data_IF_111490190763
#
_entry.id   IF_111490190763
#
_cell.length_a   1.000
_cell.length_b   1.000
_cell.length_c   1.000
_cell.angle_alpha   90.00
_cell.angle_beta   90.00
_cell.angle_gamma   90.00
#
_symmetry.space_group_name_H-M   'P 1'
#
loop_
_entity.id
_entity.type
_entity.pdbx_description
1 polymer ?
#
# COMPACT_ATOMS: atom_id res chain seq x y z
N UNK A 1 -28.95 -13.70 19.67
CA UNK A 1 -27.81 -12.99 19.75
C UNK A 1 -27.66 -11.84 18.81
N UNK A 2 -27.36 -10.49 19.23
CA UNK A 2 -27.64 -9.40 18.33
C UNK A 2 -26.00 -8.73 18.19
N UNK A 3 -26.23 -9.05 16.58
CA UNK A 3 -24.57 -8.66 16.11
C UNK A 3 -24.47 -7.44 15.58
N UNK A 4 -25.75 -6.36 16.04
CA UNK A 4 -25.37 -4.72 15.47
C UNK A 4 -25.05 -4.37 16.51
N UNK A 5 -24.48 -4.62 17.72
CA UNK A 5 -23.77 -3.72 18.71
C UNK A 5 -21.99 -3.61 18.68
N UNK A 6 -21.68 -4.81 17.95
CA UNK A 6 -20.03 -4.97 18.22
C UNK A 6 -19.32 -3.80 16.97
N UNK A 7 -17.99 -3.59 17.83
CA UNK A 7 -17.27 -3.21 17.16
C UNK A 7 -16.43 -3.90 16.10
N UNK A 8 -16.50 -3.97 14.43
CA UNK A 8 -16.04 -4.32 13.82
C UNK A 8 -14.39 -3.44 13.18
N UNK A 9 -13.40 -4.35 13.67
CA UNK A 9 -11.79 -4.09 13.32
C UNK A 9 -11.59 -4.68 12.54
N UNK A 10 -11.02 -3.78 11.67
CA UNK A 10 -10.58 -3.56 10.18
C UNK A 10 -8.92 -3.20 9.83
N UNK A 11 -8.20 -4.25 10.08
CA UNK A 11 -6.60 -4.28 9.57
C UNK A 11 -6.14 -4.44 8.54
N UNK A 12 -5.00 -4.25 7.45
CA UNK A 12 -4.60 -4.79 6.51
C UNK A 12 -2.73 -4.96 6.81
N UNK A 13 -2.57 -5.77 6.58
CA UNK A 13 -1.36 -6.58 6.47
C UNK A 13 -0.56 -6.93 5.41
N UNK A 14 0.76 -6.82 5.34
CA UNK A 14 1.50 -6.91 4.63
C UNK A 14 1.67 -8.45 4.19
N UNK A 15 1.49 -9.02 3.46
CA UNK A 15 1.79 -10.36 3.25
C UNK A 15 3.35 -11.29 3.49
N UNK A 16 4.18 -10.26 3.18
CA UNK A 16 5.44 -10.87 2.92
C UNK A 16 6.97 -10.29 3.41
N UNK A 17 5.86 -8.83 4.66
CA UNK A 17 6.99 -8.19 5.29
C UNK A 17 6.89 -7.72 6.93
N UNK A 18 7.91 -7.52 7.85
CA UNK A 18 8.14 -7.35 9.22
C UNK A 18 7.83 -6.10 9.33
N UNK A 19 6.85 -5.50 8.21
CA UNK A 19 6.27 -3.94 8.56
C UNK A 19 5.30 -4.25 9.39
N UNK A 20 5.17 -2.81 9.86
CA UNK A 20 3.72 -2.53 11.62
C UNK A 20 2.57 -2.34 10.12
N UNK A 21 1.70 -2.67 11.14
CA UNK A 21 0.42 -2.80 10.15
C UNK A 21 0.29 -1.34 9.74
N UNK A 22 -0.50 -0.83 8.90
CA UNK A 22 -0.89 0.31 8.32
C UNK A 22 -2.60 0.60 9.13
N UNK A 23 -2.92 1.65 9.52
CA UNK A 23 -4.33 1.95 9.93
C UNK A 23 -5.00 2.20 9.20
N UNK A 24 -6.16 1.43 8.34
CA UNK A 24 -7.16 2.04 7.84
C UNK A 24 -8.21 3.47 8.46
N UNK A 25 -7.67 4.52 7.90
CA UNK A 25 -8.18 5.33 8.17
C UNK A 25 -9.59 5.97 7.25
N UNK A 26 -10.81 6.08 8.19
CA UNK A 26 -12.27 5.88 7.21
C UNK A 26 -12.96 6.10 8.29
N UNK A 27 -14.79 6.33 8.20
CA UNK A 27 -16.06 6.10 8.71
C UNK A 27 -16.26 5.35 9.05
N UNK A 28 -15.96 4.06 10.06
CA UNK A 28 -16.40 2.69 10.22
C UNK A 28 -17.96 2.75 9.73
N UNK A 29 -18.41 1.50 8.40
CA UNK A 29 -19.64 1.47 8.00
C UNK A 29 -20.80 1.50 8.97
N UNK A 30 -21.63 2.33 8.66
CA UNK A 30 -23.11 2.18 9.55
C UNK A 30 -23.45 1.00 9.08
N UNK A 31 -23.72 -0.11 10.05
CA UNK A 31 -24.35 -0.75 10.01
C UNK A 31 -26.35 -1.24 9.48
N UNK A 32 -26.25 -1.77 7.95
CA UNK A 32 -27.53 -2.39 7.82
C UNK A 32 -27.40 -3.86 7.39
N UNK A 33 -28.16 -4.76 8.01
CA UNK A 33 -28.69 -5.90 8.33
C UNK A 33 -27.47 -6.82 7.01
N UNK A 34 -26.69 -7.37 7.42
CA UNK A 34 -26.10 -8.58 6.13
C UNK A 34 -25.09 -7.88 5.28
N UNK A 35 -24.49 -6.87 5.63
CA UNK A 35 -23.97 -5.74 4.43
C UNK A 35 -22.82 -4.80 5.27
N UNK A 36 -21.32 -5.08 5.40
CA UNK A 36 -20.38 -4.28 5.53
C UNK A 36 -19.90 -3.32 4.43
N UNK A 37 -20.50 -1.75 4.33
CA UNK A 37 -20.24 -1.45 3.01
C UNK A 37 -19.15 -0.46 3.69
N UNK A 38 -17.73 -0.59 3.47
CA UNK A 38 -16.80 0.44 3.23
C UNK A 38 -16.84 1.39 2.18
N UNK A 39 -17.65 2.58 2.31
CA UNK A 39 -17.72 3.67 1.45
C UNK A 39 -16.38 4.26 1.02
N UNK A 40 -15.32 4.27 2.02
CA UNK A 40 -14.32 5.21 1.34
C UNK A 40 -13.18 4.63 2.28
N UNK A 41 -11.99 3.63 1.72
CA UNK A 41 -10.57 3.06 2.29
C UNK A 41 -9.78 4.09 1.58
N UNK A 42 -8.83 4.92 2.61
CA UNK A 42 -7.49 5.32 2.54
C UNK A 42 -6.38 4.70 3.02
N UNK A 43 -5.56 4.24 1.77
CA UNK A 43 -4.46 3.54 2.99
C UNK A 43 -3.52 4.15 1.78
N UNK A 44 -1.90 4.55 3.25
CA UNK A 44 -1.29 5.53 3.39
C UNK A 44 -0.27 4.70 1.76
N UNK A 45 0.31 5.83 1.02
CA UNK A 45 0.75 5.47 -0.39
C UNK A 45 2.77 5.16 0.55
N UNK A 46 3.97 5.11 -0.43
CA UNK A 46 3.07 3.84 -1.49
C UNK A 46 2.75 2.32 -0.69
N UNK A 47 2.10 1.82 -2.02
CA UNK A 47 1.83 0.71 -1.74
C UNK A 47 1.48 -0.03 -3.10
N UNK A 48 2.36 -1.47 -2.90
CA UNK A 48 2.26 -2.34 -4.33
C UNK A 48 2.62 -3.52 -3.24
N UNK A 49 1.71 -4.42 -3.88
CA UNK A 49 2.20 -5.90 -3.04
C UNK A 49 0.73 -6.76 -2.46
N UNK A 50 0.93 -7.83 -2.00
CA UNK A 50 0.03 -8.40 -1.72
C UNK A 50 -0.89 -7.91 -0.72
N UNK A 51 -1.69 -8.00 0.10
CA UNK A 51 -1.54 -7.73 1.48
C UNK A 51 -2.98 -8.54 1.99
N UNK A 52 -3.37 -8.56 3.05
CA UNK A 52 -4.46 -9.27 3.99
C UNK A 52 -5.99 -8.61 4.40
N UNK A 53 -6.81 -8.95 4.13
CA UNK A 53 -7.69 -7.60 4.81
C UNK A 53 -8.59 -8.54 5.92
N UNK A 54 -7.96 -8.28 7.32
CA UNK A 54 -8.76 -8.84 8.27
C UNK A 54 -9.73 -8.49 8.98
N UNK A 55 -11.17 -9.26 8.40
CA UNK A 55 -12.44 -8.72 9.24
C UNK A 55 -12.95 -9.52 10.44
N UNK A 56 -12.51 -8.76 12.01
CA UNK A 56 -12.90 -9.06 12.96
C UNK A 56 -14.05 -8.65 13.52
N UNK A 57 -15.06 -9.34 14.10
CA UNK A 57 -16.24 -8.96 15.02
C UNK A 57 -16.59 -10.11 16.66
N UNK A 58 -16.52 -9.70 17.48
CA UNK A 58 -16.62 -10.69 18.39
C UNK A 58 -18.13 -11.70 18.23
N UNK A 59 -17.91 -13.00 18.46
CA UNK A 59 -18.80 -13.75 17.92
C UNK A 59 -18.73 -14.49 16.64
N UNK A 60 -18.04 -13.92 15.46
CA UNK A 60 -17.83 -14.15 14.32
C UNK A 60 -16.54 -15.16 13.83
N UNK A 61 -16.22 -16.00 13.43
CA UNK A 61 -14.95 -16.87 12.76
C UNK A 61 -14.48 -15.75 11.76
N UNK A 62 -13.22 -14.77 11.96
CA UNK A 62 -12.91 -14.03 11.22
C UNK A 62 -12.63 -14.48 9.83
N UNK A 63 -13.18 -13.25 8.90
CA UNK A 63 -12.86 -13.41 7.54
C UNK A 63 -12.25 -13.00 7.26
N UNK A 64 -10.93 -13.87 5.83
CA UNK A 64 -10.17 -12.55 5.54
C UNK A 64 -9.91 -12.75 3.47
N UNK A 65 -9.67 -11.42 2.96
CA UNK A 65 -8.95 -11.44 1.67
C UNK A 65 -8.01 -11.16 1.64
N UNK A 66 -7.61 -11.88 0.70
CA UNK A 66 -6.24 -11.56 -0.04
C UNK A 66 -6.50 -9.98 -1.29
N UNK A 67 -6.06 -9.12 -0.88
CA UNK A 67 -5.95 -8.09 -2.05
C UNK A 67 -4.76 -7.94 -2.42
N UNK A 68 -4.70 -7.56 -4.07
CA UNK A 68 -3.24 -7.56 -4.83
C UNK A 68 -3.63 -6.32 -5.59
N UNK A 69 -2.43 -4.76 -4.94
CA UNK A 69 -2.12 -4.04 -5.37
C UNK A 69 -0.98 -3.91 -6.78
N UNK A 70 -1.27 -3.57 -7.80
CA UNK A 70 -0.20 -3.21 -8.98
C UNK A 70 -0.31 -1.79 -8.65
N UNK A 71 1.61 -1.56 -9.44
CA UNK A 71 1.82 -0.81 -9.78
C UNK A 71 0.80 0.55 -10.66
N UNK A 72 1.11 1.32 -10.79
CA UNK A 72 -0.27 2.19 -11.63
C UNK A 72 0.53 3.06 -12.73
N UNK A 73 -0.30 3.24 -13.61
CA UNK A 73 0.77 4.07 -14.87
C UNK A 73 2.36 4.59 -14.35
N UNK A 74 3.07 4.77 -14.91
CA UNK A 74 4.39 6.01 -14.56
C UNK A 74 3.86 7.40 -15.19
N UNK A 75 4.29 7.89 -13.89
CA UNK A 75 3.57 9.53 -13.96
C UNK A 75 4.93 10.36 -13.50
N UNK A 76 5.86 9.52 -13.06
CA UNK A 76 7.07 10.83 -12.49
C UNK A 76 8.76 10.22 -12.87
N UNK A 77 9.46 10.51 -13.07
CA UNK A 77 10.85 10.67 -13.13
C UNK A 77 12.19 10.52 -11.75
N UNK A 78 12.41 9.45 -10.99
CA UNK A 78 13.52 10.00 -9.78
C UNK A 78 14.64 9.70 -10.27
N UNK A 79 15.91 10.50 -9.72
CA UNK A 79 16.96 10.06 -9.90
C UNK A 79 17.14 8.61 -8.91
N UNK A 80 18.21 8.15 -9.61
CA UNK A 80 18.91 7.02 -8.72
C UNK A 80 20.26 6.57 -8.51
N UNK A 81 20.80 7.85 -9.47
CA UNK A 81 22.31 7.83 -9.62
C UNK A 81 22.69 8.72 -10.08
N UNK A 82 23.70 9.58 -9.51
CA UNK A 82 24.07 11.06 -10.25
C UNK A 82 25.11 10.56 -11.30
N UNK A 83 24.98 11.17 -11.94
CA UNK A 83 26.76 11.26 -12.86
C UNK A 83 28.34 11.31 -12.38
N UNK A 84 29.08 11.18 -12.87
CA UNK A 84 30.65 11.02 -12.46
C UNK A 84 31.01 12.53 -12.12
N UNK A 85 31.04 12.29 -10.51
CA UNK A 85 31.42 14.20 -9.94
C UNK A 85 32.37 14.21 -10.32
N UNK A 86 33.40 13.47 -10.75
CA UNK A 86 34.71 14.92 -11.21
C UNK A 86 34.61 13.87 -12.77
N UNK A 87 35.83 14.88 -14.01
CA UNK A 87 35.30 14.76 -15.29
C UNK A 87 36.73 15.43 -15.83
N UNK A 88 37.24 14.37 -16.01
CA UNK A 88 38.80 14.50 -16.65
C UNK A 88 38.60 14.26 -17.96
N UNK A 89 38.84 14.87 -18.81
CA UNK A 89 38.98 15.23 -20.13
C UNK A 89 39.88 13.79 -20.92
N UNK A 90 38.98 13.22 -21.81
CA UNK A 90 39.77 12.14 -22.51
C UNK A 90 40.03 10.66 -21.85
N UNK A 91 38.95 10.56 -20.32
CA UNK A 91 39.24 9.65 -19.53
C UNK A 91 37.58 9.08 -19.39
N UNK A 92 37.00 7.88 -19.44
CA UNK A 92 36.08 7.59 -19.04
C UNK A 92 35.19 7.45 -18.13
N UNK A 93 34.16 8.19 -17.93
CA UNK A 93 33.23 8.33 -17.13
C UNK A 93 33.23 7.10 -16.30
N UNK A 94 33.15 6.85 -14.78
CA UNK A 94 32.98 5.64 -14.24
C UNK A 94 31.27 5.27 -13.33
N UNK A 95 30.37 6.27 -13.48
CA UNK A 95 28.91 6.12 -13.10
C UNK A 95 28.28 6.75 -14.36
N UNK A 96 27.20 5.91 -14.49
CA UNK A 96 26.46 6.45 -15.38
C UNK A 96 25.09 7.02 -14.59
N UNK A 97 24.74 8.09 -15.03
CA UNK A 97 23.45 8.06 -14.16
C UNK A 97 22.09 7.57 -14.56
N UNK A 98 21.35 6.90 -13.88
CA UNK A 98 20.59 6.42 -13.91
C UNK A 98 19.14 7.07 -12.86
N UNK A 99 18.00 6.77 -13.78
CA UNK A 99 16.51 7.39 -13.57
C UNK A 99 15.66 6.46 -13.16
N UNK A 100 14.84 6.23 -12.44
CA UNK A 100 14.02 5.09 -12.07
C UNK A 100 12.17 6.07 -12.30
N UNK A 101 11.18 5.01 -12.28
CA UNK A 101 9.58 5.37 -12.96
C UNK A 101 9.00 5.40 -11.77
N UNK A 102 8.13 6.61 -11.09
CA UNK A 102 6.98 6.19 -10.37
C UNK A 102 6.06 6.67 -11.01
N UNK A 103 5.12 5.55 -10.28
CA UNK A 103 3.37 6.17 -10.52
C UNK A 103 2.88 7.35 -9.73
N UNK A 104 1.76 7.70 -9.78
CA UNK A 104 0.97 8.51 -8.98
C UNK A 104 0.84 8.72 -7.58
N UNK A 105 1.01 7.57 -7.31
CA UNK A 105 1.04 7.27 -6.08
C UNK A 105 2.66 6.94 -5.04
N UNK A 106 3.36 7.04 -6.22
CA UNK A 106 5.13 6.73 -5.60
C UNK A 106 5.26 5.30 -5.79
N UNK A 107 4.72 4.77 -5.83
CA UNK A 107 4.71 3.31 -6.20
C UNK A 107 6.34 3.21 -7.23
N UNK A 108 6.93 2.65 -7.17
CA UNK A 108 8.31 2.20 -8.35
C UNK A 108 8.01 1.39 -9.13
N UNK A 109 8.43 1.63 -10.49
CA UNK A 109 7.73 0.24 -11.52
C UNK A 109 8.75 -0.62 -12.02
#
# INVERSE_FOLDING_TARGET
FDLTRRPVRLELRPLQDRAPPLPLAGPLPVMSVGRILLEQVTVPAPLKGEYRLALATEGLRGANVTIIITEGLPERLVPLAPPSAETVSGEVLSEQPAVGLLDGAGNRL
#
